data_IF_750812980623
#
_entry.id   IF_750812980623
#
_cell.length_a   1.000
_cell.length_b   1.000
_cell.length_c   1.000
_cell.angle_alpha   90.00
_cell.angle_beta   90.00
_cell.angle_gamma   90.00
#
_symmetry.space_group_name_H-M   'P 1'
#
loop_
_entity.id
_entity.type
_entity.pdbx_description
1 polymer ?
#
# COMPACT_ATOMS: atom_id res chain seq x y z
N UNK A 1 26.39 15.28 13.82
CA UNK A 1 26.22 15.61 12.65
C UNK A 1 26.93 14.42 11.50
N UNK A 2 26.81 14.34 10.54
CA UNK A 2 26.79 13.36 9.72
C UNK A 2 28.00 14.46 8.59
N UNK A 3 29.36 13.85 8.17
CA UNK A 3 30.05 14.84 7.39
C UNK A 3 29.41 14.95 5.91
N UNK A 4 29.08 12.99 5.88
CA UNK A 4 28.70 12.47 4.39
C UNK A 4 27.49 11.69 4.92
N UNK A 5 26.21 12.26 5.01
CA UNK A 5 24.69 11.38 5.00
C UNK A 5 24.38 10.37 3.92
N UNK A 6 24.84 10.99 2.54
CA UNK A 6 24.63 10.04 1.74
C UNK A 6 25.48 9.01 1.58
N UNK A 7 26.56 8.80 1.82
CA UNK A 7 27.73 7.34 1.68
C UNK A 7 27.48 6.98 2.70
N UNK A 8 26.87 7.67 4.24
CA UNK A 8 26.40 6.75 5.29
C UNK A 8 25.60 5.99 5.17
N UNK A 9 23.99 6.14 4.29
CA UNK A 9 23.23 5.93 3.88
C UNK A 9 23.59 4.28 3.00
N UNK A 10 24.59 5.11 2.48
CA UNK A 10 24.88 3.87 1.10
C UNK A 10 25.59 2.58 1.51
N UNK A 11 26.50 3.04 2.14
CA UNK A 11 27.21 1.93 3.94
C UNK A 11 26.20 1.27 4.69
N UNK A 12 24.96 1.70 5.44
CA UNK A 12 24.66 0.69 5.62
C UNK A 12 23.06 0.60 5.41
N UNK A 13 22.41 1.23 4.65
CA UNK A 13 20.79 0.86 4.69
C UNK A 13 20.54 1.03 3.05
N UNK A 14 21.61 1.05 2.18
CA UNK A 14 21.63 0.55 0.79
C UNK A 14 20.00 0.60 0.25
N UNK A 15 19.65 -0.57 0.44
CA UNK A 15 18.31 -1.72 0.21
C UNK A 15 17.05 -0.79 0.63
N UNK A 16 17.48 0.20 1.98
CA UNK A 16 15.94 0.69 2.43
C UNK A 16 15.75 1.98 2.19
N UNK A 17 14.17 1.91 1.35
CA UNK A 17 13.47 3.22 1.06
C UNK A 17 13.43 4.13 2.03
N UNK A 18 13.11 5.28 1.54
CA UNK A 18 13.00 6.85 2.45
C UNK A 18 12.02 5.84 3.63
N UNK A 19 10.64 5.76 3.47
CA UNK A 19 9.51 5.30 4.59
C UNK A 19 10.14 4.36 5.52
N UNK A 20 10.72 3.26 5.24
CA UNK A 20 11.85 2.63 6.11
C UNK A 20 12.67 3.34 6.73
N UNK A 21 13.38 3.87 6.29
CA UNK A 21 14.84 4.52 6.21
C UNK A 21 14.01 5.76 7.70
N UNK A 22 13.02 6.47 7.67
CA UNK A 22 12.66 7.69 8.41
C UNK A 22 12.04 6.84 9.83
N UNK A 23 11.84 5.60 9.61
CA UNK A 23 11.34 4.52 10.87
C UNK A 23 12.65 4.07 11.71
N UNK A 24 13.36 3.57 10.61
CA UNK A 24 14.72 3.18 11.85
C UNK A 24 15.90 4.26 11.55
N UNK A 25 16.18 5.20 11.08
CA UNK A 25 16.84 6.43 11.64
C UNK A 25 16.19 7.73 10.76
N UNK A 26 15.68 8.17 11.75
CA UNK A 26 14.95 9.34 11.46
C UNK A 26 15.87 10.62 11.65
N UNK A 27 16.82 10.31 12.11
CA UNK A 27 18.19 11.90 12.75
C UNK A 27 18.84 11.93 10.99
N UNK A 28 19.14 10.94 10.78
CA UNK A 28 19.42 10.68 9.12
C UNK A 28 18.60 11.46 7.97
N UNK A 29 17.51 10.76 8.28
CA UNK A 29 16.20 10.56 7.20
C UNK A 29 16.30 12.33 7.34
N UNK A 30 15.90 13.16 8.30
CA UNK A 30 16.17 14.50 8.49
C UNK A 30 17.20 15.38 7.83
N UNK A 31 18.35 14.79 8.09
CA UNK A 31 19.35 15.50 7.42
C UNK A 31 19.59 15.30 5.94
N UNK A 32 19.11 14.41 5.50
CA UNK A 32 19.33 13.94 3.94
C UNK A 32 18.02 14.71 3.38
N UNK A 33 16.60 14.99 4.34
CA UNK A 33 15.68 16.16 3.59
C UNK A 33 16.02 17.24 3.82
N UNK A 34 16.87 17.64 4.51
CA UNK A 34 17.03 19.06 4.92
C UNK A 34 18.09 19.18 3.56
N UNK A 35 18.87 18.40 3.52
CA UNK A 35 20.13 18.79 2.67
C UNK A 35 19.26 18.70 0.84
N UNK A 36 18.34 18.06 0.75
CA UNK A 36 18.08 17.52 -0.47
C UNK A 36 18.19 16.74 -0.94
N UNK A 37 19.16 15.62 -0.58
CA UNK A 37 19.29 14.54 -0.69
C UNK A 37 18.55 13.37 -1.02
N UNK A 38 17.16 13.07 -0.35
CA UNK A 38 16.27 12.34 -0.18
C UNK A 38 16.19 11.59 -1.63
N UNK A 39 15.86 12.56 -2.98
CA UNK A 39 15.94 12.26 -3.96
C UNK A 39 16.88 10.97 -4.47
N UNK A 40 18.02 10.65 -4.09
CA UNK A 40 18.75 9.76 -3.80
C UNK A 40 18.64 8.17 -3.54
N UNK A 41 17.26 8.57 -2.32
CA UNK A 41 17.02 7.42 -1.91
C UNK A 41 16.04 6.61 -2.63
N UNK A 42 15.89 5.21 -2.54
CA UNK A 42 15.14 4.67 -3.77
C UNK A 42 13.52 5.20 -2.97
N UNK A 43 12.21 5.82 -3.56
CA UNK A 43 11.23 5.30 -2.76
C UNK A 43 10.51 3.91 -3.10
N UNK A 44 9.80 3.04 -1.68
CA UNK A 44 9.53 1.88 -2.29
C UNK A 44 8.64 1.85 -3.10
N UNK A 45 8.96 1.52 -4.15
CA UNK A 45 7.70 0.90 -5.39
C UNK A 45 6.60 0.09 -5.02
N UNK A 46 5.41 0.79 -4.85
CA UNK A 46 4.36 0.16 -4.77
C UNK A 46 3.31 -0.08 -6.31
N UNK A 47 3.42 -1.14 -7.15
CA UNK A 47 2.59 -1.24 -7.75
C UNK A 47 1.23 -0.93 -8.07
N UNK A 48 0.44 0.08 -8.74
CA UNK A 48 -0.55 0.77 -8.46
C UNK A 48 -1.14 -0.52 -9.16
N UNK A 49 -2.15 -1.25 -8.99
CA UNK A 49 -2.63 -2.49 -9.09
C UNK A 49 -4.49 -1.97 -9.62
N UNK A 50 -4.01 -1.82 -11.03
CA UNK A 50 -5.21 -0.93 -11.34
C UNK A 50 -6.84 -2.36 -12.09
N UNK A 51 -7.67 -2.27 -11.61
CA UNK A 51 -8.69 -3.12 -11.75
C UNK A 51 -9.81 -2.10 -13.07
N UNK A 52 -9.70 -2.58 -14.17
CA UNK A 52 -10.71 -2.04 -14.91
C UNK A 52 -11.92 -2.02 -14.75
N UNK A 53 -12.77 -3.17 -14.59
CA UNK A 53 -13.51 -3.50 -14.04
C UNK A 53 -13.54 -4.24 -12.37
N UNK A 54 -13.43 -3.46 -11.41
CA UNK A 54 -13.13 -4.14 -9.78
C UNK A 54 -14.43 -4.72 -10.04
N UNK A 55 -15.88 -4.40 -10.50
CA UNK A 55 -17.11 -5.22 -10.22
C UNK A 55 -17.41 -6.65 -10.57
N UNK A 56 -16.81 -6.41 -12.05
CA UNK A 56 -16.95 -7.84 -12.57
C UNK A 56 -15.72 -8.85 -12.52
N UNK A 57 -14.54 -8.24 -11.93
CA UNK A 57 -13.63 -9.16 -11.36
C UNK A 57 -14.11 -9.80 -9.86
N UNK A 58 -14.68 -9.01 -9.44
CA UNK A 58 -15.37 -9.94 -8.05
C UNK A 58 -16.08 -10.40 -8.22
N UNK A 59 -17.20 -10.66 -9.06
CA UNK A 59 -18.08 -11.86 -9.50
C UNK A 59 -17.52 -12.93 -10.05
N UNK A 60 -16.48 -12.57 -10.59
CA UNK A 60 -15.80 -13.96 -11.43
C UNK A 60 -14.96 -14.49 -10.44
N UNK A 61 -14.34 -13.64 -9.44
CA UNK A 61 -13.32 -14.23 -8.46
C UNK A 61 -13.85 -14.77 -7.00
N UNK A 62 -14.80 -13.94 -6.51
CA UNK A 62 -15.09 -13.70 -5.15
C UNK A 62 -16.68 -13.77 -4.79
N UNK A 63 -17.55 -14.20 -5.89
CA UNK A 63 -18.42 -14.10 -5.64
C UNK A 63 -19.10 -14.67 -4.12
N UNK A 64 -20.38 -13.58 -3.46
CA UNK A 64 -21.13 -14.23 -2.37
C UNK A 64 -20.08 -14.12 -1.07
N UNK A 65 -18.74 -13.24 -1.53
CA UNK A 65 -17.87 -12.60 -0.51
C UNK A 65 -18.23 -11.60 0.35
N UNK A 66 -18.21 -11.51 1.63
CA UNK A 66 -18.31 -10.23 2.26
C UNK A 66 -17.84 -9.29 2.09
N UNK A 67 -18.20 -8.04 2.47
CA UNK A 67 -17.07 -6.83 2.37
C UNK A 67 -15.93 -6.91 3.41
N UNK A 68 -16.05 -7.56 4.93
CA UNK A 68 -15.46 -7.50 5.49
C UNK A 68 -14.43 -8.94 5.18
N UNK A 69 -14.49 -9.71 4.32
CA UNK A 69 -13.65 -10.96 4.05
C UNK A 69 -12.77 -10.53 2.80
N UNK A 70 -13.84 -9.99 2.00
CA UNK A 70 -12.72 -9.36 0.92
C UNK A 70 -11.98 -8.39 1.08
N UNK A 71 -12.09 -7.22 2.17
CA UNK A 71 -10.86 -6.81 2.36
C UNK A 71 -9.68 -7.08 2.75
N UNK A 72 -10.01 -8.25 3.54
CA UNK A 72 -9.12 -9.07 4.55
C UNK A 72 -8.36 -9.83 3.33
N UNK A 73 -9.25 -10.78 2.01
CA UNK A 73 -8.43 -11.75 1.31
C UNK A 73 -7.85 -10.52 -0.06
N UNK A 74 -8.35 -9.51 -0.16
CA UNK A 74 -7.83 -8.96 -1.57
C UNK A 74 -7.92 -6.97 -1.02
N UNK A 75 -7.54 -6.75 0.26
CA UNK A 75 -7.45 -4.94 0.28
C UNK A 75 -7.97 -4.07 -1.02
N UNK A 76 -6.55 -4.03 -1.99
CA UNK A 76 -6.39 -3.35 -3.11
C UNK A 76 -8.17 -3.30 -4.08
N UNK A 77 -8.56 -4.52 -3.78
CA UNK A 77 -9.84 -4.80 -4.91
C UNK A 77 -11.17 -4.27 -4.00
N UNK A 78 -11.22 -4.55 -2.61
CA UNK A 78 -11.53 -4.04 -1.94
C UNK A 78 -12.02 -2.26 -1.78
N UNK A 79 -10.83 -1.56 -2.06
CA UNK A 79 -10.27 -0.29 -2.11
C UNK A 79 -11.11 0.59 -3.56
N UNK A 80 -10.41 -0.13 -4.59
CA UNK A 80 -10.97 -0.47 -5.89
C UNK A 80 -12.76 0.08 -5.73
N UNK A 81 -13.65 -0.76 -5.66
CA UNK A 81 -14.72 -1.06 -5.33
C UNK A 81 -15.33 0.20 -4.33
N UNK A 82 -14.69 0.66 -3.36
CA UNK A 82 -15.03 1.63 -2.59
C UNK A 82 -14.92 2.83 -3.15
N UNK A 83 -13.49 3.19 -3.81
CA UNK A 83 -13.74 4.55 -4.11
C UNK A 83 -14.56 4.92 -5.09
N UNK A 84 -15.00 3.69 -6.02
CA UNK A 84 -15.95 3.59 -7.11
C UNK A 84 -17.58 3.53 -6.76
N UNK A 85 -17.79 3.90 -5.60
CA UNK A 85 -19.02 3.54 -5.05
C UNK A 85 -19.90 1.71 -4.87
N UNK A 86 -18.81 0.65 -5.60
CA UNK A 86 -19.55 -0.43 -5.93
C UNK A 86 -19.67 -1.19 -4.93
N UNK A 87 -19.44 -0.82 -3.53
CA UNK A 87 -19.68 -1.61 -2.70
C UNK A 87 -21.21 -2.52 -2.09
N UNK A 88 -21.68 -1.02 -2.49
CA UNK A 88 -23.44 -1.43 -2.57
C UNK A 88 -23.47 -2.84 -3.08
N UNK A 89 -22.69 -3.36 -4.22
CA UNK A 89 -22.85 -4.67 -4.84
C UNK A 89 -22.18 -6.07 -4.03
N UNK A 90 -21.40 -5.62 -3.14
CA UNK A 90 -20.76 -6.57 -2.57
C UNK A 90 -21.83 -6.99 -1.16
N UNK A 91 -22.40 -8.10 -0.58
CA UNK A 91 -22.77 -8.87 0.54
C UNK A 91 -21.95 -8.05 1.68
N UNK A 92 -22.63 -7.82 2.76
CA UNK A 92 -22.07 -7.26 3.98
C UNK A 92 -22.00 -8.80 4.80
N UNK A 93 -23.11 -9.64 5.13
CA UNK A 93 -23.14 -10.64 5.89
C UNK A 93 -23.35 -11.66 4.77
N UNK A 94 -22.75 -12.78 5.35
CA UNK A 94 -23.09 -14.06 4.76
C UNK A 94 -24.76 -14.54 4.56
N UNK A 95 -25.72 -14.54 3.21
CA UNK A 95 -26.72 -13.99 3.54
C UNK A 95 -27.16 -16.00 3.28
N UNK A 96 -27.26 -16.26 4.11
CA UNK A 96 -28.21 -17.67 4.28
C UNK A 96 -29.53 -17.50 4.13
N UNK A 97 -30.57 -17.90 3.13
CA UNK A 97 -31.74 -17.78 3.20
C UNK A 97 -32.05 -18.94 4.33
N UNK A 98 -33.15 -18.13 5.47
CA UNK A 98 -33.46 -19.07 6.55
C UNK A 98 -34.30 -19.95 6.16
N UNK A 99 -34.20 -21.35 6.11
CA UNK A 99 -35.24 -22.62 5.70
C UNK A 99 -36.63 -22.07 6.92
#
# INVERSE_FOLDING_TARGET
>A
IFEDPLKFYEDNYKSIGRANLSRKDNHLYTTLKRRGLLEKIPLKYKPKIIFEDPLKFYEDNYEGVTRGKLQLLNGPLYKALKRRGLLKHVPIVHWQPRS
#
